data_IF_950560536800
#
_entry.id   IF_950560536800
#
_cell.length_a   1.000
_cell.length_b   1.000
_cell.length_c   1.000
_cell.angle_alpha   90.00
_cell.angle_beta   90.00
_cell.angle_gamma   90.00
#
_symmetry.space_group_name_H-M   'P 1'
#
loop_
_entity.id
_entity.type
_entity.pdbx_description
1 polymer ?
#
# COMPACT_ATOMS: atom_id res chain seq x y z
N UNK A 1 -15.99 5.28 -0.27
CA UNK A 1 -15.17 5.23 -1.12
C UNK A 1 -15.39 3.81 -1.81
N UNK A 2 -14.65 4.04 -3.28
CA UNK A 2 -14.80 3.03 -4.04
C UNK A 2 -13.17 2.69 -4.21
N UNK A 3 -13.18 1.19 -4.10
CA UNK A 3 -11.87 0.24 -4.41
C UNK A 3 -11.96 -0.20 -5.66
N UNK A 4 -10.95 -0.33 -6.63
CA UNK A 4 -10.89 -1.44 -7.37
C UNK A 4 -9.21 -2.49 -7.55
N UNK A 5 -9.63 -3.62 -7.38
CA UNK A 5 -8.55 -4.64 -7.15
C UNK A 5 -7.84 -4.89 -8.70
N UNK A 6 -6.51 -4.55 -8.87
CA UNK A 6 -6.11 -5.11 -10.03
C UNK A 6 -4.95 -6.09 -9.59
N UNK A 7 -4.80 -7.03 -10.32
CA UNK A 7 -4.32 -8.33 -9.57
C UNK A 7 -2.47 -8.29 -11.21
N UNK A 8 -1.99 -7.78 -11.10
CA UNK A 8 -0.83 -7.22 -11.42
C UNK A 8 0.78 -8.22 -12.28
N UNK A 9 1.22 -8.22 -13.26
CA UNK A 9 2.26 -8.72 -13.04
C UNK A 9 2.31 -10.39 -13.18
N UNK A 10 3.18 -10.92 -13.13
CA UNK A 10 3.49 -12.54 -12.76
C UNK A 10 3.00 -13.08 -11.89
N UNK A 11 3.61 -12.46 -10.82
CA UNK A 11 3.18 -12.59 -9.78
C UNK A 11 1.78 -12.51 -9.26
N UNK A 12 1.27 -11.58 -9.78
CA UNK A 12 -0.19 -10.75 -9.86
C UNK A 12 -0.43 -10.29 -8.06
N UNK A 13 0.55 -9.74 -8.05
CA UNK A 13 0.13 -8.67 -6.77
C UNK A 13 -0.75 -7.62 -6.63
N UNK A 14 -1.57 -7.68 -5.96
CA UNK A 14 -2.31 -6.41 -5.94
C UNK A 14 -1.89 -4.98 -6.06
N UNK A 15 -2.08 -4.54 -6.77
CA UNK A 15 -2.35 -2.67 -6.96
C UNK A 15 -4.08 -2.57 -6.43
N UNK A 16 -3.91 -1.67 -5.78
CA UNK A 16 -5.16 -0.84 -5.47
C UNK A 16 -5.64 0.56 -5.73
N UNK A 17 -6.54 0.80 -6.59
CA UNK A 17 -7.04 2.15 -7.16
C UNK A 17 -8.64 2.14 -6.17
N UNK A 18 -7.87 3.28 -4.97
CA UNK A 18 -9.30 3.85 -4.72
C UNK A 18 -9.98 5.21 -5.28
N UNK A 19 -10.93 5.33 -5.03
CA UNK A 19 -11.89 6.70 -5.86
C UNK A 19 -12.91 7.29 -4.82
N UNK A 20 -12.76 8.61 -4.72
CA UNK A 20 -13.31 9.41 -3.96
C UNK A 20 -14.39 10.17 -5.25
N UNK A 21 -15.74 10.38 -5.60
CA UNK A 21 -15.87 11.11 -6.72
C UNK A 21 -15.01 11.28 -7.69
N UNK A 22 -13.90 12.57 -8.29
CA UNK A 22 -13.19 12.19 -9.56
C UNK A 22 -11.94 12.59 -8.87
N UNK A 23 -11.42 11.74 -7.47
CA UNK A 23 -10.14 12.18 -6.70
C UNK A 23 -9.58 10.42 -6.95
N UNK A 24 -8.60 10.31 -6.90
CA UNK A 24 -7.64 8.77 -7.16
C UNK A 24 -6.80 8.83 -6.21
N UNK A 25 -6.65 7.87 -5.75
CA UNK A 25 -5.09 7.14 -4.90
C UNK A 25 -5.00 5.76 -5.11
N UNK A 26 -3.74 5.92 -5.91
CA UNK A 26 -2.91 4.05 -6.19
C UNK A 26 -2.51 3.87 -5.35
N UNK A 27 -2.34 2.54 -5.11
CA UNK A 27 -1.02 1.53 -3.40
C UNK A 27 -0.53 0.82 -4.64
N UNK A 28 0.94 0.40 -4.53
CA UNK A 28 1.44 -0.60 -5.07
C UNK A 28 1.18 -0.54 -6.65
N UNK A 29 1.87 0.49 -7.58
CA UNK A 29 1.74 0.02 -8.97
C UNK A 29 2.91 -0.34 -9.91
N UNK A 30 2.61 -1.86 -9.50
CA UNK A 30 3.90 -3.17 -9.29
C UNK A 30 3.54 -3.44 -10.93
N UNK A 31 3.18 -3.51 -11.56
CA UNK A 31 3.03 -3.62 -12.57
C UNK A 31 1.97 -3.06 -13.96
N UNK A 32 2.12 -3.24 -15.29
CA UNK A 32 0.97 -2.82 -16.61
C UNK A 32 0.29 -1.54 -16.04
N UNK A 33 1.11 -0.58 -16.25
CA UNK A 33 1.04 0.51 -16.12
C UNK A 33 -0.01 1.03 -16.95
N UNK A 34 -0.44 0.30 -17.86
CA UNK A 34 -1.33 0.92 -19.12
C UNK A 34 -2.79 0.66 -18.61
N UNK A 35 -2.99 -0.75 -17.84
CA UNK A 35 -4.13 -1.15 -17.04
C UNK A 35 -4.17 -0.01 -15.61
N UNK A 36 -3.37 0.42 -15.06
CA UNK A 36 -3.85 1.39 -13.78
C UNK A 36 -4.04 2.59 -14.46
N UNK A 37 -3.58 3.09 -15.70
CA UNK A 37 -4.33 4.55 -16.44
C UNK A 37 -5.79 4.22 -17.22
N UNK A 38 -5.49 3.21 -17.67
CA UNK A 38 -7.34 2.36 -18.08
C UNK A 38 -8.35 2.72 -17.02
N UNK A 39 -8.10 2.44 -15.59
CA UNK A 39 -8.75 2.15 -14.29
C UNK A 39 -8.85 4.08 -13.52
N UNK A 40 -8.31 5.29 -14.48
CA UNK A 40 -8.38 6.34 -13.68
C UNK A 40 -8.80 7.03 -14.69
N UNK A 41 -10.40 8.12 -14.42
CA UNK A 41 -10.39 8.57 -15.32
C UNK A 41 -10.65 10.57 -14.51
N UNK A 42 -9.52 10.69 -13.54
CA UNK A 42 -9.87 11.66 -12.51
C UNK A 42 -8.54 12.10 -12.34
N UNK A 43 -8.28 12.88 -11.55
CA UNK A 43 -7.02 13.68 -10.53
C UNK A 43 -6.73 12.29 -9.66
N UNK A 44 -5.55 12.07 -10.02
CA UNK A 44 -4.36 10.72 -8.93
C UNK A 44 -4.11 12.12 -8.03
N UNK A 45 -3.94 12.16 -6.36
CA UNK A 45 -3.63 12.88 -5.60
C UNK A 45 -2.72 12.22 -4.98
N UNK A 46 -2.40 10.98 -5.07
CA UNK A 46 -0.59 10.61 -4.85
C UNK A 46 -1.04 9.08 -4.73
N UNK A 47 0.37 8.36 -4.82
CA UNK A 47 0.83 6.90 -4.98
C UNK A 47 1.41 6.72 -3.46
N UNK A 48 0.71 5.75 -3.01
CA UNK A 48 1.06 4.89 -1.76
C UNK A 48 1.89 3.34 -2.19
N UNK A 49 3.08 3.59 -1.69
CA UNK A 49 3.86 2.25 -1.37
C UNK A 49 4.26 1.73 -0.29
N UNK A 50 3.84 0.00 -0.26
CA UNK A 50 3.72 -0.62 1.32
C UNK A 50 5.25 -0.78 1.48
N UNK A 51 5.83 -1.40 0.58
CA UNK A 51 7.49 -1.96 0.64
C UNK A 51 7.83 -1.51 -0.97
N UNK A 52 9.09 -1.84 -0.98
CA UNK A 52 9.90 -1.78 -2.19
C UNK A 52 10.38 -3.07 -2.89
N UNK A 53 9.45 -4.18 -3.49
CA UNK A 53 9.64 -4.67 -4.02
C UNK A 53 8.92 -4.32 -5.48
N UNK A 54 9.49 -5.48 -6.32
CA UNK A 54 9.77 -5.04 -7.82
C UNK A 54 8.22 -5.25 -8.12
N UNK A 55 7.28 -6.33 -7.73
CA UNK A 55 6.33 -6.87 -7.90
C UNK A 55 5.28 -5.89 -6.92
N UNK A 56 5.67 -4.72 -6.05
CA UNK A 56 4.64 -3.49 -5.77
C UNK A 56 5.50 -2.08 -6.41
N UNK A 57 6.30 -2.31 -7.36
CA UNK A 57 6.75 -0.75 -7.31
C UNK A 57 7.25 -0.96 -9.06
N UNK A 58 7.04 -1.90 -10.21
CA UNK A 58 7.61 -2.53 -11.02
C UNK A 58 6.74 -0.84 -12.71
N UNK A 59 5.70 -0.66 -12.13
CA UNK A 59 5.17 0.18 -12.66
C UNK A 59 5.13 1.57 -12.18
N UNK A 60 5.94 1.87 -11.22
CA UNK A 60 5.79 3.44 -10.18
C UNK A 60 6.39 4.40 -10.73
N UNK A 61 7.37 4.01 -11.52
CA UNK A 61 8.39 5.51 -12.25
C UNK A 61 7.22 5.88 -12.69
N UNK A 62 6.36 5.00 -14.20
CA UNK A 62 6.00 5.73 -15.38
C UNK A 62 4.42 6.08 -14.74
N UNK A 63 3.82 5.47 -13.66
CA UNK A 63 2.85 6.21 -13.10
C UNK A 63 2.89 7.24 -12.25
N UNK A 64 4.60 7.45 -11.63
CA UNK A 64 4.40 8.92 -11.08
C UNK A 64 4.90 9.91 -12.09
N UNK A 65 5.60 9.75 -13.24
CA UNK A 65 5.68 10.52 -14.67
C UNK A 65 4.36 11.03 -15.26
N UNK A 66 3.44 10.17 -15.48
CA UNK A 66 2.49 10.31 -15.94
C UNK A 66 0.88 11.50 -15.04
N UNK A 67 1.23 10.98 -13.69
CA UNK A 67 0.33 11.78 -12.80
C UNK A 67 1.06 12.97 -11.99
N UNK A 68 2.23 13.04 -11.92
CA UNK A 68 3.12 13.90 -11.55
C UNK A 68 2.50 14.27 -10.14
N UNK A 69 2.52 13.09 -9.10
CA UNK A 69 1.74 13.16 -7.69
C UNK A 69 2.75 12.56 -6.69
N UNK A 70 2.57 12.94 -5.39
CA UNK A 70 3.57 12.97 -4.56
C UNK A 70 3.64 11.20 -4.42
N UNK A 71 5.01 10.61 -3.89
CA UNK A 71 4.55 9.05 -3.65
C UNK A 71 4.91 8.97 -2.26
N UNK A 72 4.30 8.63 -1.48
CA UNK A 72 4.53 8.44 -0.04
C UNK A 72 4.85 6.75 0.28
N UNK A 73 6.13 6.66 0.74
CA UNK A 73 6.71 5.69 0.96
C UNK A 73 8.18 5.41 2.06
N UNK A 74 8.12 4.36 2.45
CA UNK A 74 8.94 4.31 3.88
C UNK A 74 9.63 5.58 4.30
N UNK A 75 10.91 6.13 2.97
CA UNK A 75 11.94 7.06 3.41
C UNK A 75 11.34 8.49 3.35
N UNK A 76 9.43 8.78 3.20
CA UNK A 76 9.52 10.09 3.58
C UNK A 76 7.98 10.16 4.36
N UNK A 77 7.56 8.99 4.70
CA UNK A 77 6.75 8.96 5.89
C UNK A 77 7.18 8.98 7.29
N UNK A 78 5.99 9.32 8.19
CA UNK A 78 6.23 8.74 9.77
C UNK A 78 5.48 8.06 10.49
N UNK A 79 5.59 7.36 11.19
CA UNK A 79 5.14 6.20 11.94
C UNK A 79 4.30 6.81 12.69
N UNK A 80 2.76 6.68 12.79
CA UNK A 80 2.16 6.98 13.29
C UNK A 80 0.99 8.70 13.21
N UNK A 81 1.76 9.12 12.03
CA UNK A 81 1.28 10.34 11.41
C UNK A 81 -0.01 9.74 10.80
N UNK A 82 -0.54 10.85 10.46
CA UNK A 82 -2.23 11.25 9.33
C UNK A 82 -1.95 12.41 8.13
N UNK A 83 -2.09 11.57 7.60
CA UNK A 83 -1.63 12.28 6.24
C UNK A 83 -3.76 12.35 5.36
N UNK A 84 -3.34 13.63 5.16
CA UNK A 84 -4.56 13.81 4.26
C UNK A 84 -4.11 14.47 2.87
N UNK A 85 -4.76 13.59 1.86
CA UNK A 85 -4.46 13.84 0.62
C UNK A 85 -5.09 14.04 -0.53
N UNK A 86 -5.99 14.86 -0.96
CA UNK A 86 -6.88 15.31 -1.74
C UNK A 86 -8.46 14.85 -0.68
N UNK A 87 -9.40 13.80 -0.69
CA UNK A 87 -10.25 13.30 0.02
C UNK A 87 -10.22 12.33 0.75
N UNK A 88 -8.58 12.01 0.73
CA UNK A 88 -7.70 10.35 1.54
C UNK A 88 -7.69 11.10 2.70
N UNK A 89 -8.22 10.34 3.71
CA UNK A 89 -7.23 10.17 4.94
C UNK A 89 -6.82 9.08 5.71
N UNK A 90 -5.55 9.17 5.49
CA UNK A 90 -4.45 7.58 6.20
C UNK A 90 -3.54 7.64 6.93
N UNK A 91 -3.60 7.07 8.12
CA UNK A 91 -2.35 6.73 9.31
C UNK A 91 -1.49 5.89 8.71
N UNK A 92 -0.07 6.09 8.97
CA UNK A 92 1.12 5.28 8.51
C UNK A 92 1.56 4.36 9.79
N UNK A 93 1.40 2.71 9.20
CA UNK A 93 2.12 2.03 10.71
C UNK A 93 3.32 1.71 10.12
N UNK A 94 4.50 1.65 10.63
CA UNK A 94 5.76 0.52 10.33
C UNK A 94 5.65 -0.90 10.69
N UNK A 95 5.53 -1.42 9.94
CA UNK A 95 5.24 -2.97 9.60
C UNK A 95 6.30 -3.54 8.97
N UNK A 96 7.35 -3.52 9.88
CA UNK A 96 8.40 -4.04 9.62
C UNK A 96 8.67 -5.64 9.66
N UNK A 97 9.23 -6.54 8.98
CA UNK A 97 9.24 -7.51 9.11
C UNK A 97 9.63 -8.77 7.96
N UNK A 98 8.46 -8.27 6.90
CA UNK A 98 8.67 -8.75 5.45
C UNK A 98 10.00 -8.15 4.41
N UNK A 99 9.83 -6.45 4.41
CA UNK A 99 11.08 -6.26 4.44
C UNK A 99 11.21 -5.04 5.87
N UNK A 100 12.20 -4.77 5.64
CA UNK A 100 13.29 -3.56 6.90
C UNK A 100 12.42 -2.17 5.85
N UNK A 101 11.65 -1.85 5.21
CA UNK A 101 11.06 -0.86 4.61
C UNK A 101 9.11 -0.83 4.62
N UNK A 102 8.88 -2.06 5.26
CA UNK A 102 7.44 -2.55 5.34
C UNK A 102 6.87 -1.74 6.21
N UNK A 103 5.60 -0.94 5.34
CA UNK A 103 4.21 0.03 6.34
C UNK A 103 3.30 -0.43 5.91
N UNK A 104 2.24 -0.20 6.53
CA UNK A 104 0.83 -0.33 6.34
C UNK A 104 0.25 1.01 6.33
N UNK A 105 -0.91 1.19 5.75
CA UNK A 105 -1.86 2.58 5.29
C UNK A 105 -2.95 1.67 6.06
N UNK A 106 -3.47 3.37 7.44
CA UNK A 106 -4.68 2.30 7.74
C UNK A 106 -5.34 3.33 7.35
N UNK A 107 -6.50 3.58 7.14
CA UNK A 107 -7.67 4.37 6.69
C UNK A 107 -8.69 4.20 7.96
N UNK A 108 -8.37 5.47 9.13
CA UNK A 108 -9.22 5.05 9.91
C UNK A 108 -11.16 5.12 9.74
N UNK A 109 -11.26 5.89 8.98
CA UNK A 109 -13.11 6.21 8.84
C UNK A 109 -13.64 5.20 8.22
N UNK A 110 -12.92 3.91 7.40
CA UNK A 110 -13.62 3.05 6.43
C UNK A 110 -12.96 1.52 7.63
N UNK A 111 -12.03 2.03 8.61
CA UNK A 111 -11.83 0.98 9.29
C UNK A 111 -10.77 -0.44 8.51
N UNK A 112 -9.76 0.35 7.42
CA UNK A 112 -8.90 -0.48 6.47
C UNK A 112 -8.09 -0.42 6.51
N UNK A 113 -6.88 -1.48 6.29
CA UNK A 113 -5.74 -1.19 5.94
C UNK A 113 -5.09 -2.27 4.68
N UNK A 114 -4.12 -1.42 4.28
CA UNK A 114 -3.44 -2.05 3.08
C UNK A 114 -2.25 -2.33 3.88
N UNK A 115 -2.04 -3.69 3.51
CA UNK A 115 -0.54 -4.46 4.12
C UNK A 115 0.95 -4.76 3.66
N UNK A 116 0.28 -4.60 2.36
CA UNK A 116 1.51 -5.19 1.03
C UNK A 116 1.75 -6.85 1.77
N UNK A 117 2.51 -7.02 1.29
CA UNK A 117 2.84 -8.33 1.50
C UNK A 117 3.81 -8.80 3.23
N UNK A 118 2.98 -7.63 4.32
CA UNK A 118 3.17 -7.66 5.96
C UNK A 118 2.13 -9.05 6.55
N UNK A 119 0.74 -8.86 6.06
CA UNK A 119 -0.55 -10.21 6.32
C UNK A 119 -0.86 -10.36 4.88
N UNK A 120 -1.47 -11.89 4.99
CA UNK A 120 -1.91 -12.58 4.15
C UNK A 120 -3.52 -13.00 4.93
N UNK A 121 -4.68 -13.40 4.42
CA UNK A 121 -5.32 -14.34 4.92
C UNK A 121 -5.21 -15.60 5.30
N UNK A 122 -4.86 -15.52 6.84
CA UNK A 122 -4.81 -17.06 7.59
C UNK A 122 -2.61 -17.22 7.28
N UNK A 123 -2.37 -16.30 6.82
CA UNK A 123 -0.57 -16.31 7.34
C UNK A 123 0.15 -14.68 7.33
N UNK A 124 1.07 -14.79 7.19
CA UNK A 124 1.96 -13.84 7.09
C UNK A 124 3.06 -13.36 6.34
N UNK A 125 3.91 -12.65 5.88
CA UNK A 125 4.99 -12.49 4.64
C UNK A 125 5.95 -13.27 5.24
N UNK A 126 6.93 -13.91 4.62
CA UNK A 126 7.91 -14.56 4.54
C UNK A 126 9.46 -13.19 5.07
N UNK A 127 9.64 -14.03 5.65
CA UNK A 127 10.83 -13.58 6.78
C UNK A 127 12.09 -14.18 6.70
N UNK A 128 12.77 -14.89 5.58
CA UNK A 128 13.96 -15.38 5.08
C UNK A 128 14.25 -14.74 4.31
N UNK A 129 14.12 -13.59 3.61
CA UNK A 129 14.85 -12.89 2.65
C UNK A 129 16.20 -11.94 3.47
N UNK A 130 17.31 -11.67 2.76
CA UNK A 130 18.49 -11.19 3.16
C UNK A 130 17.61 -9.98 4.37
N UNK A 131 17.00 -9.00 3.20
CA UNK A 131 16.09 -7.77 3.95
C UNK A 131 14.84 -7.84 4.33
N UNK A 132 14.39 -9.12 5.56
CA UNK A 132 13.85 -9.63 6.20
C UNK A 132 14.27 -9.65 7.63
N UNK A 133 13.13 -9.50 8.78
CA UNK A 133 13.39 -9.71 9.91
C UNK A 133 12.52 -10.25 10.73
N UNK A 134 12.55 -12.09 11.15
CA UNK A 134 11.25 -12.67 12.13
C UNK A 134 11.07 -12.06 13.66
N UNK A 135 11.31 -10.96 14.28
CA UNK A 135 11.33 -10.54 15.65
C UNK A 135 10.69 -8.99 15.23
N UNK A 136 11.08 -8.39 14.11
CA UNK A 136 10.33 -6.97 13.97
C UNK A 136 8.92 -7.49 13.31
N UNK A 137 8.43 -8.02 12.27
CA UNK A 137 7.33 -9.03 12.20
C UNK A 137 6.94 -9.52 13.47
N UNK A 138 6.89 -9.74 14.04
CA UNK A 138 6.45 -10.42 15.37
C UNK A 138 6.22 -9.32 16.05
N UNK A 139 6.70 -8.35 16.67
CA UNK A 139 6.42 -6.80 16.99
C UNK A 139 5.60 -5.77 16.27
N UNK A 140 5.38 -6.05 14.70
CA UNK A 140 4.43 -5.28 13.57
C UNK A 140 2.84 -6.17 13.89
N UNK A 141 3.12 -7.73 14.33
CA UNK A 141 1.33 -7.61 14.23
C UNK A 141 1.12 -7.65 15.67
N UNK A 142 1.86 -7.53 16.74
CA UNK A 142 1.38 -7.18 18.08
C UNK A 142 0.60 -5.57 17.88
N UNK A 143 1.49 -4.41 17.18
CA UNK A 143 0.80 -3.55 16.99
C UNK A 143 -0.41 -3.87 15.96
N UNK A 144 -1.02 -4.32 14.94
CA UNK A 144 -1.80 -4.21 14.04
C UNK A 144 -2.86 -5.05 14.81
N UNK A 145 -2.88 -6.23 15.43
CA UNK A 145 -3.85 -6.95 16.68
C UNK A 145 -5.00 -6.06 17.42
N UNK A 146 -4.44 -4.28 17.72
CA UNK A 146 -4.80 -3.79 18.28
C UNK A 146 -6.28 -2.82 18.06
N UNK A 147 -5.69 -2.98 16.39
CA UNK A 147 -6.82 -2.29 15.82
C UNK A 147 -8.42 -3.18 15.59
N UNK A 148 -9.28 -2.31 15.52
CA UNK A 148 -10.85 -2.45 15.29
C UNK A 148 -11.20 -2.03 13.76
N UNK A 149 -10.64 -3.33 12.75
CA UNK A 149 -10.96 -3.53 11.15
C UNK A 149 -11.79 -4.27 10.82
N UNK A 150 -12.73 -3.35 9.55
CA UNK A 150 -13.66 -4.32 8.82
C UNK A 150 -12.93 -5.13 8.08
N UNK A 151 -12.07 -4.44 7.42
CA UNK A 151 -11.02 -5.02 6.19
C UNK A 151 -9.46 -5.09 5.78
N UNK A 152 -9.35 -5.70 5.57
CA UNK A 152 -7.48 -6.21 5.37
C UNK A 152 -7.02 -6.08 4.05
N UNK A 153 -6.84 -5.38 3.39
CA UNK A 153 -6.19 -5.54 1.71
C UNK A 153 -4.86 -5.80 1.46
N UNK A 154 -4.66 -6.90 0.77
CA UNK A 154 -2.98 -7.77 0.78
C UNK A 154 -2.36 -7.97 -0.46
N UNK A 155 -1.65 -8.72 -1.37
CA UNK A 155 -1.55 -9.47 -1.92
C UNK A 155 -2.58 -10.30 -2.57
#
# INVERSE_FOLDING_TARGET
MKIKILPLGILQANCYILNINEDYLIIDPGAEANKIKESISGKVCGILVTHSHDDHIGALKEIHDEYDCHIYEYDNVFENKIYNVGPFSFKVIYTLGHTLDSITFYFPEEKMMFTGDFLFKGTIGRTDFYNSDTELMLESLKKIITYNLKAIYNY
#
